data_IF_480432644469
#
_entry.id   IF_480432644469
#
_cell.length_a   1.000
_cell.length_b   1.000
_cell.length_c   1.000
_cell.angle_alpha   90.00
_cell.angle_beta   90.00
_cell.angle_gamma   90.00
#
_symmetry.space_group_name_H-M   'P 1'
#
loop_
_entity.id
_entity.type
_entity.pdbx_description
1 polymer ?
#
# COMPACT_ATOMS: atom_id res chain seq x y z
N UNK A 1 5.74 5.15 -9.95
CA UNK A 1 4.90 5.04 -9.08
C UNK A 1 3.80 4.50 -9.62
N UNK A 2 2.86 3.36 -8.84
CA UNK A 2 1.99 3.30 -9.75
C UNK A 2 0.59 2.92 -8.47
N UNK A 3 0.18 3.34 -7.92
CA UNK A 3 -1.35 3.22 -7.22
C UNK A 3 -2.58 2.81 -8.28
N UNK A 4 -2.82 1.25 -7.89
CA UNK A 4 -3.81 0.72 -8.43
C UNK A 4 -5.32 1.07 -7.63
N UNK A 5 -6.11 1.42 -7.98
CA UNK A 5 -7.69 1.12 -7.20
C UNK A 5 -8.62 0.67 -7.67
N UNK A 6 -8.89 -0.37 -7.38
CA UNK A 6 -9.69 -0.98 -7.56
C UNK A 6 -11.19 -0.92 -6.58
N UNK A 7 -12.38 -0.26 -7.30
CA UNK A 7 -13.63 -0.37 -6.82
C UNK A 7 -14.62 -1.55 -6.93
N UNK A 8 -15.28 -2.08 -5.91
CA UNK A 8 -15.64 -3.55 -5.87
C UNK A 8 -17.20 -2.67 -6.31
N UNK A 9 -18.16 -2.75 -6.97
CA UNK A 9 -19.33 -2.45 -7.19
C UNK A 9 -19.99 -2.45 -6.18
N UNK A 10 -19.78 -4.12 -6.03
CA UNK A 10 -20.88 -4.81 -5.03
C UNK A 10 -20.96 -4.53 -3.23
N UNK A 11 -19.40 -3.97 -3.01
CA UNK A 11 -19.39 -3.54 -1.78
C UNK A 11 -18.75 -1.97 -1.36
N UNK A 12 -18.66 -1.18 -0.30
CA UNK A 12 -18.04 -0.10 -0.41
C UNK A 12 -16.59 -0.50 -0.23
N UNK A 13 -16.05 -1.68 -0.71
CA UNK A 13 -14.18 -2.00 -0.54
C UNK A 13 -13.82 -1.14 -1.42
N UNK A 14 -12.47 -1.78 -1.61
CA UNK A 14 -11.80 -0.78 -2.79
C UNK A 14 -10.25 -1.85 -2.26
N UNK A 15 -10.04 -2.51 -3.54
CA UNK A 15 -9.00 -3.16 -3.76
C UNK A 15 -7.51 -2.33 -4.11
N UNK A 16 -6.49 -2.13 -3.24
CA UNK A 16 -5.44 -1.29 -3.60
C UNK A 16 -4.45 -1.68 -3.67
N UNK A 17 -3.91 -1.69 -4.86
CA UNK A 17 -2.36 -2.49 -5.47
C UNK A 17 -1.32 -1.02 -4.82
N UNK A 18 -0.28 -0.86 -4.23
CA UNK A 18 0.76 -0.51 -4.48
C UNK A 18 1.62 -1.08 -4.72
N UNK A 19 2.30 -0.62 -6.08
CA UNK A 19 3.39 -0.87 -6.94
C UNK A 19 4.57 0.21 -6.69
N UNK A 20 6.08 0.20 -5.90
CA UNK A 20 6.69 1.11 -5.64
C UNK A 20 7.95 0.23 -6.26
N UNK A 21 8.88 1.28 -7.01
CA UNK A 21 9.71 0.70 -7.41
C UNK A 21 10.82 1.18 -6.96
N UNK A 22 11.56 0.48 -5.86
CA UNK A 22 12.87 1.22 -4.97
C UNK A 22 13.54 0.81 -4.78
N UNK A 23 14.68 0.80 -5.57
CA UNK A 23 15.79 -0.38 -5.70
C UNK A 23 16.86 0.11 -4.34
N UNK A 24 16.71 1.25 -4.23
CA UNK A 24 17.76 1.47 -3.11
C UNK A 24 16.72 2.14 -1.67
N UNK A 25 15.18 2.20 -1.46
CA UNK A 25 15.05 1.57 -0.46
C UNK A 25 15.30 0.65 0.40
N UNK A 26 15.51 0.56 1.75
CA UNK A 26 15.75 -0.70 2.34
C UNK A 26 14.16 -1.09 3.05
N UNK A 27 13.18 -0.16 3.64
CA UNK A 27 12.21 -0.48 3.60
C UNK A 27 11.36 0.21 3.06
N UNK A 28 10.14 0.03 3.08
CA UNK A 28 8.57 0.72 1.90
C UNK A 28 7.35 0.25 3.22
N UNK A 29 6.66 1.28 3.49
CA UNK A 29 5.33 0.99 4.39
C UNK A 29 4.55 2.11 3.95
N UNK A 30 3.39 1.60 4.04
CA UNK A 30 1.90 2.15 3.85
C UNK A 30 0.75 2.23 5.10
N UNK A 31 1.07 3.48 5.46
CA UNK A 31 0.04 4.37 6.68
C UNK A 31 -1.28 4.65 6.07
N UNK A 32 -2.11 4.80 7.20
CA UNK A 32 -3.35 5.13 6.89
C UNK A 32 -4.52 4.84 8.27
N UNK A 33 -5.73 5.33 8.03
CA UNK A 33 -6.81 5.20 8.82
C UNK A 33 -6.65 3.54 9.32
N UNK A 34 -6.47 3.23 7.95
CA UNK A 34 -6.52 1.26 8.04
C UNK A 34 -5.72 0.50 9.17
N UNK A 35 -4.56 0.98 9.26
CA UNK A 35 -3.56 0.60 10.08
C UNK A 35 -3.46 1.73 11.40
N UNK A 36 -4.25 2.53 11.84
CA UNK A 36 -3.71 3.79 12.75
C UNK A 36 -2.55 4.15 12.98
N UNK A 37 -1.87 4.85 11.11
CA UNK A 37 -0.86 5.21 10.82
C UNK A 37 0.69 4.72 11.56
N UNK A 38 0.49 3.10 11.62
CA UNK A 38 1.25 2.26 12.24
C UNK A 38 2.13 1.79 10.93
N UNK A 39 3.66 1.93 10.99
CA UNK A 39 4.62 1.63 9.95
C UNK A 39 4.86 0.32 10.11
N UNK A 40 4.50 -0.20 11.12
CA UNK A 40 4.84 -1.48 11.80
C UNK A 40 4.46 -2.68 10.95
N UNK A 41 2.78 -2.13 11.15
CA UNK A 41 2.02 -3.40 9.99
C UNK A 41 1.69 -2.99 9.08
N UNK A 42 2.44 -1.73 8.50
CA UNK A 42 2.43 -1.62 6.91
C UNK A 42 3.49 -1.80 5.92
N UNK A 43 3.95 -2.81 6.46
CA UNK A 43 5.48 -3.49 5.81
C UNK A 43 4.93 -3.69 3.77
N UNK A 44 5.67 -3.23 3.21
CA UNK A 44 5.73 -4.07 1.81
C UNK A 44 6.98 -5.12 1.56
N UNK A 45 6.67 -5.98 0.79
CA UNK A 45 6.92 -7.11 0.45
C UNK A 45 7.96 -6.94 -0.47
N UNK A 46 8.70 -6.64 -0.44
CA UNK A 46 9.97 -6.46 -1.46
C UNK A 46 10.04 -8.23 -2.49
N UNK A 47 10.05 -7.86 -3.86
CA UNK A 47 10.53 -8.31 -4.53
C UNK A 47 11.91 -8.79 -5.12
N UNK A 48 12.64 -9.75 -5.74
CA UNK A 48 13.83 -9.69 -6.29
C UNK A 48 13.94 -8.90 -7.64
N UNK A 49 13.05 -8.28 -8.21
CA UNK A 49 13.72 -7.15 -8.98
C UNK A 49 13.69 -5.59 -8.55
N UNK A 50 13.69 -5.90 -7.12
CA UNK A 50 13.76 -4.29 -6.16
C UNK A 50 12.64 -3.52 -6.24
N UNK A 51 11.71 -4.20 -6.31
CA UNK A 51 10.08 -3.49 -6.61
C UNK A 51 9.08 -3.84 -5.36
N UNK A 52 8.50 -3.05 -4.95
CA UNK A 52 7.78 -3.42 -3.54
C UNK A 52 6.16 -3.82 -3.84
N UNK A 53 5.93 -4.37 -3.16
CA UNK A 53 4.24 -4.92 -3.68
C UNK A 53 3.51 -4.61 -2.46
N UNK A 54 2.18 -4.39 -2.26
CA UNK A 54 1.42 -4.30 -1.42
C UNK A 54 -0.06 -4.31 -1.85
N UNK A 55 -0.82 -5.22 -1.55
CA UNK A 55 -2.54 -5.37 -1.93
C UNK A 55 -3.02 -5.65 -0.83
N UNK A 56 -3.90 -3.69 -0.71
CA UNK A 56 -4.51 -3.95 0.78
C UNK A 56 -5.85 -3.78 0.19
N UNK A 57 -6.92 -3.91 0.84
CA UNK A 57 -8.29 -3.90 0.83
C UNK A 57 -8.98 -3.13 2.28
N UNK A 58 -9.14 -1.75 1.60
CA UNK A 58 -9.60 -0.94 2.57
C UNK A 58 -10.99 -0.26 2.46
N UNK A 59 -11.53 0.17 3.02
CA UNK A 59 -13.48 1.14 2.66
C UNK A 59 -12.78 2.23 1.85
N UNK A 60 -13.57 2.78 1.12
CA UNK A 60 -13.40 3.89 -0.36
C UNK A 60 -13.39 5.14 0.46
N UNK A 61 -13.43 5.08 1.93
CA UNK A 61 -13.46 6.83 1.92
C UNK A 61 -11.94 6.60 2.98
N UNK A 62 -11.43 5.78 2.97
CA UNK A 62 -9.95 5.68 4.24
C UNK A 62 -8.46 6.94 3.09
N UNK A 63 -7.66 7.35 4.18
CA UNK A 63 -7.05 8.04 3.47
C UNK A 63 -5.45 7.28 3.74
N UNK A 64 -4.74 7.26 3.01
CA UNK A 64 -3.53 6.44 2.95
C UNK A 64 -2.60 7.32 2.60
N UNK A 65 -0.86 7.26 3.11
CA UNK A 65 0.31 8.04 3.21
C UNK A 65 1.05 6.88 2.76
N UNK A 66 1.89 7.21 2.08
CA UNK A 66 2.95 6.38 1.33
C UNK A 66 4.69 6.66 2.03
N UNK A 67 4.98 5.91 3.14
CA UNK A 67 6.23 6.37 3.43
C UNK A 67 7.80 5.43 3.38
N UNK A 68 8.43 6.19 2.37
CA UNK A 68 9.78 5.38 1.79
C UNK A 68 11.00 5.86 2.17
N UNK A 69 11.76 4.66 3.17
CA UNK A 69 13.00 4.66 3.88
C UNK A 69 13.96 4.36 3.59
#
# INVERSE_FOLDING_TARGET
MAIKKQVIKSRPVVKVTFSVDAKKAEHVFVVGDFNNWNAEEGILSKLKSGLFRLLLKCLNRTRMNLNIS
#
